data_IF_436068219914
#
_entry.id   IF_436068219914
#
_cell.length_a   1.000
_cell.length_b   1.000
_cell.length_c   1.000
_cell.angle_alpha   90.00
_cell.angle_beta   90.00
_cell.angle_gamma   90.00
#
_symmetry.space_group_name_H-M   'P 1'
#
loop_
_entity.id
_entity.type
_entity.pdbx_description
1 polymer ?
#
# COMPACT_ATOMS: atom_id res chain seq x y z
N UNK A 1 1.91 26.73 -3.80
CA UNK A 1 0.85 25.75 -4.08
C UNK A 1 1.35 24.68 -3.88
N UNK A 2 1.42 23.92 -2.11
CA UNK A 2 1.70 22.40 -2.03
C UNK A 2 0.78 21.50 -2.22
N UNK A 3 1.27 20.37 -3.20
CA UNK A 3 0.08 18.95 -2.94
C UNK A 3 0.74 17.93 -2.45
N UNK A 4 -0.02 17.27 -1.11
CA UNK A 4 0.80 16.61 -0.76
C UNK A 4 -0.93 15.79 0.06
N UNK A 5 -0.35 14.21 -0.05
CA UNK A 5 -1.64 13.27 0.12
C UNK A 5 -1.72 13.24 1.95
N UNK A 6 -0.29 13.79 2.40
CA UNK A 6 0.12 13.52 4.21
C UNK A 6 0.43 14.77 4.14
N UNK A 7 -0.25 15.82 5.32
CA UNK A 7 0.63 17.18 5.45
C UNK A 7 1.59 16.90 6.39
N UNK A 8 2.65 17.11 6.60
CA UNK A 8 3.27 17.33 7.96
C UNK A 8 2.88 18.21 8.74
N UNK A 9 3.15 18.76 10.18
CA UNK A 9 2.67 19.11 11.48
C UNK A 9 3.05 20.97 11.04
N UNK A 10 4.02 21.46 10.10
CA UNK A 10 4.04 22.25 10.33
C UNK A 10 2.86 22.61 8.83
N UNK A 11 3.00 22.08 8.09
CA UNK A 11 1.43 22.79 6.99
C UNK A 11 0.19 22.77 7.75
N UNK A 12 0.68 21.76 8.22
CA UNK A 12 -0.88 21.73 9.60
C UNK A 12 -1.35 23.16 10.26
N UNK A 13 -0.47 23.51 11.30
CA UNK A 13 -0.41 24.58 11.97
C UNK A 13 -0.48 25.62 10.90
N UNK A 14 -0.15 26.09 9.66
CA UNK A 14 -0.02 27.36 9.29
C UNK A 14 -1.76 27.26 7.97
N UNK A 15 -2.14 26.19 8.08
CA UNK A 15 -3.39 25.98 7.68
C UNK A 15 -4.53 26.85 9.00
N UNK A 16 -3.84 26.04 10.26
CA UNK A 16 -4.42 26.41 11.52
C UNK A 16 -4.55 27.82 11.86
N UNK A 17 -3.78 28.61 11.98
CA UNK A 17 -3.29 30.01 11.70
C UNK A 17 -3.69 30.60 10.79
N UNK A 18 -4.32 29.86 9.65
CA UNK A 18 -5.24 30.96 8.79
C UNK A 18 -3.78 31.41 7.90
N UNK A 19 -2.83 31.46 7.40
CA UNK A 19 -1.45 31.63 6.62
C UNK A 19 -1.59 30.70 5.39
N UNK A 20 -2.58 29.62 5.47
CA UNK A 20 -2.43 28.86 4.21
C UNK A 20 -4.06 28.62 4.13
N UNK A 21 -4.68 28.44 3.32
CA UNK A 21 -5.66 27.89 2.65
C UNK A 21 -5.47 26.21 2.57
N UNK A 22 -6.47 25.55 3.32
CA UNK A 22 -6.49 23.61 2.65
C UNK A 22 -7.16 23.44 2.43
N UNK A 23 -7.02 22.72 1.10
CA UNK A 23 -8.05 21.99 0.67
C UNK A 23 -8.08 20.86 0.52
N UNK A 24 -8.90 20.45 1.08
CA UNK A 24 -8.68 18.56 2.01
C UNK A 24 -9.46 17.95 0.36
N UNK A 25 -9.09 17.08 -0.48
CA UNK A 25 -9.55 16.31 -1.75
C UNK A 25 -9.70 14.81 -1.00
N UNK A 26 -10.61 14.22 -0.25
CA UNK A 26 -10.54 13.29 0.34
C UNK A 26 -11.72 12.13 -0.37
N UNK A 27 -12.19 12.45 -1.34
CA UNK A 27 -12.62 12.27 -2.49
C UNK A 27 -11.63 11.01 -3.60
N UNK A 28 -12.31 9.90 -3.89
CA UNK A 28 -11.28 9.40 -5.47
C UNK A 28 -12.13 10.07 -6.18
N UNK A 29 -11.58 9.86 -7.39
CA UNK A 29 -12.12 10.47 -8.54
C UNK A 29 -13.71 9.54 -8.87
N UNK A 30 -13.28 7.87 -8.35
CA UNK A 30 -14.68 7.22 -8.64
C UNK A 30 -15.78 7.22 -7.46
N UNK A 31 -15.30 8.43 -6.68
CA UNK A 31 -16.09 8.48 -5.26
C UNK A 31 -16.59 7.86 -3.74
N UNK A 32 -15.44 5.87 -4.30
CA UNK A 32 -15.45 5.38 -3.65
C UNK A 32 -14.52 5.42 -2.15
N UNK A 33 -14.96 4.90 -1.23
CA UNK A 33 -14.27 5.15 -0.25
C UNK A 33 -13.06 4.13 -0.01
N UNK A 34 -11.50 4.76 0.55
CA UNK A 34 -10.09 3.71 0.37
C UNK A 34 -10.34 2.54 1.20
N UNK A 35 -10.32 1.43 0.54
CA UNK A 35 -10.14 0.14 1.68
C UNK A 35 -9.52 0.37 2.65
N UNK A 36 -9.92 0.41 3.57
CA UNK A 36 -9.29 -0.07 5.14
C UNK A 36 -8.97 -1.22 5.24
N UNK A 37 -7.80 -1.29 6.10
CA UNK A 37 -6.92 -2.12 5.95
C UNK A 37 -7.04 -3.27 6.85
N UNK A 38 -7.00 -4.00 6.27
CA UNK A 38 -7.37 -5.62 7.64
C UNK A 38 -5.61 -6.20 8.59
N UNK A 39 -5.69 -5.98 9.57
CA UNK A 39 -4.29 -6.08 9.89
C UNK A 39 -4.07 -7.43 11.01
N UNK A 40 -3.23 -8.16 10.87
CA UNK A 40 -3.01 -9.67 11.72
C UNK A 40 -1.95 -9.15 12.43
N UNK A 41 -1.61 -9.17 13.61
CA UNK A 41 -0.69 -9.52 14.48
C UNK A 41 -0.30 -11.08 14.86
N UNK A 42 0.85 -11.28 14.15
CA UNK A 42 1.10 -13.14 14.06
C UNK A 42 2.69 -13.21 14.00
N UNK A 43 3.18 -14.08 14.89
CA UNK A 43 4.33 -14.56 14.61
C UNK A 43 5.01 -14.38 12.68
N UNK A 44 6.58 -13.83 12.53
CA UNK A 44 6.64 -13.89 11.30
C UNK A 44 6.65 -14.95 10.60
N UNK A 45 6.69 -15.87 10.87
CA UNK A 45 6.78 -17.49 9.66
C UNK A 45 5.20 -17.51 9.41
N UNK A 46 4.21 -16.98 10.41
CA UNK A 46 3.08 -17.15 10.15
C UNK A 46 2.97 -16.29 9.28
N UNK A 47 3.28 -15.01 8.98
CA UNK A 47 2.82 -13.86 8.43
C UNK A 47 3.36 -14.09 7.05
N UNK A 48 4.23 -14.94 7.16
CA UNK A 48 4.50 -15.18 5.25
C UNK A 48 3.69 -16.68 4.83
N UNK A 49 2.86 -17.10 5.32
CA UNK A 49 1.98 -18.64 5.24
C UNK A 49 0.65 -17.44 4.73
N UNK A 50 0.49 -17.07 5.88
CA UNK A 50 -0.60 -16.34 5.57
C UNK A 50 -0.62 -15.62 4.46
N UNK A 51 0.66 -14.41 3.81
CA UNK A 51 0.68 -14.03 2.97
C UNK A 51 0.34 -14.79 1.68
N UNK A 52 1.00 -15.84 1.98
CA UNK A 52 1.37 -16.61 0.34
C UNK A 52 -0.33 -17.50 0.39
N UNK A 53 -1.18 -17.63 0.93
CA UNK A 53 -2.13 -18.10 1.17
C UNK A 53 -2.87 -17.13 0.48
N UNK A 54 -3.00 -15.65 1.26
CA UNK A 54 -3.70 -14.67 0.73
C UNK A 54 -3.65 -14.36 -0.75
N UNK A 55 -2.34 -14.44 -1.42
CA UNK A 55 -1.89 -14.22 -2.56
C UNK A 55 -2.63 -15.46 -3.63
N UNK A 56 -2.68 -16.22 -2.93
CA UNK A 56 -3.39 -17.46 -3.69
C UNK A 56 -5.03 -17.29 -4.15
N UNK A 57 -5.73 -16.78 -3.03
CA UNK A 57 -6.93 -16.96 -2.54
C UNK A 57 -7.23 -15.76 -3.49
N UNK A 58 -6.29 -14.33 -3.92
CA UNK A 58 -6.78 -13.20 -4.49
C UNK A 58 -5.94 -12.73 -6.01
N UNK A 59 -6.11 -13.71 -6.59
CA UNK A 59 -5.42 -14.44 -8.14
C UNK A 59 -6.38 -13.73 -9.09
N UNK A 60 -7.54 -13.36 -9.21
CA UNK A 60 -8.18 -12.35 -9.64
C UNK A 60 -7.89 -10.89 -10.18
N UNK A 61 -6.92 -10.73 -9.52
CA UNK A 61 -6.42 -8.92 -9.55
C UNK A 61 -4.64 -9.00 -9.32
N UNK A 62 -3.84 -7.84 -9.95
CA UNK A 62 -2.40 -8.10 -9.56
C UNK A 62 -2.32 -7.69 -8.21
N UNK A 63 -1.45 -7.94 -7.92
CA UNK A 63 -1.26 -8.12 -6.06
C UNK A 63 0.27 -7.52 -6.46
N UNK A 64 0.26 -6.00 -5.09
CA UNK A 64 1.68 -5.96 -4.15
C UNK A 64 1.89 -6.48 -3.04
N UNK A 65 3.32 -6.95 -2.58
CA UNK A 65 3.64 -7.32 -1.37
C UNK A 65 4.94 -6.08 -1.18
N UNK A 66 4.35 -5.41 -0.24
CA UNK A 66 5.30 -4.07 0.42
C UNK A 66 6.07 -4.62 1.41
N UNK A 67 7.22 -4.62 1.11
CA UNK A 67 8.30 -4.98 2.43
C UNK A 67 9.22 -4.27 2.47
N UNK A 68 10.18 -4.08 3.78
CA UNK A 68 10.12 -3.29 4.99
C UNK A 68 12.02 -3.16 4.31
N UNK A 69 12.49 -4.37 3.86
CA UNK A 69 14.52 -4.05 3.30
C UNK A 69 14.41 -4.74 1.72
N UNK A 70 15.28 -4.01 0.97
CA UNK A 70 15.79 -4.59 -0.11
C UNK A 70 16.11 -5.94 -0.02
N UNK A 71 16.59 -6.56 0.88
CA UNK A 71 16.84 -8.06 1.43
C UNK A 71 15.84 -8.59 1.49
N UNK A 72 14.54 -8.48 2.34
CA UNK A 72 13.37 -9.25 1.84
C UNK A 72 12.88 -8.52 1.07
N UNK A 73 12.67 -8.39 0.25
CA UNK A 73 11.74 -7.88 -0.94
C UNK A 73 12.59 -9.25 -1.89
N UNK A 74 13.90 -9.27 -2.25
CA UNK A 74 14.65 -10.43 -2.92
C UNK A 74 14.38 -11.94 -2.27
N UNK A 75 14.34 -11.61 -1.11
CA UNK A 75 13.77 -13.28 -0.74
C UNK A 75 12.81 -13.29 -0.67
N UNK A 76 11.60 -12.92 -0.01
CA UNK A 76 10.54 -12.91 -0.37
C UNK A 76 10.05 -12.84 -2.34
N UNK A 77 10.56 -12.44 -2.71
CA UNK A 77 10.41 -12.48 -4.14
C UNK A 77 10.52 -13.98 -4.53
N UNK A 78 11.71 -14.35 -4.19
CA UNK A 78 12.41 -15.55 -4.52
C UNK A 78 11.37 -17.26 -3.82
N UNK A 79 10.82 -16.81 -3.20
CA UNK A 79 9.91 -17.64 -2.25
C UNK A 79 8.82 -17.77 -3.06
N UNK A 80 7.98 -16.33 -3.11
CA UNK A 80 6.93 -16.31 -4.06
C UNK A 80 7.21 -17.39 -5.57
N UNK A 81 8.16 -17.37 -6.27
CA UNK A 81 7.98 -17.56 -7.02
C UNK A 81 8.64 -19.17 -7.34
N UNK A 82 8.99 -20.08 -6.21
CA UNK A 82 8.54 -21.42 -5.77
C UNK A 82 7.15 -21.41 -6.03
N UNK A 83 6.29 -20.82 -6.01
CA UNK A 83 5.15 -21.29 -5.94
C UNK A 83 4.00 -20.56 -7.15
N UNK A 84 4.38 -19.46 -7.48
CA UNK A 84 3.71 -18.58 -8.73
C UNK A 84 4.85 -17.21 -9.33
N UNK A 85 4.69 -16.76 -10.65
CA UNK A 85 5.47 -16.12 -11.26
C UNK A 85 5.39 -14.90 -10.25
N UNK A 86 6.86 -14.02 -9.54
CA UNK A 86 6.48 -12.75 -9.29
C UNK A 86 7.89 -12.25 -9.88
N UNK A 87 7.14 -10.42 -9.80
CA UNK A 87 8.86 -9.61 -10.01
C UNK A 87 8.71 -9.21 -9.14
N UNK A 88 10.13 -8.25 -8.83
CA UNK A 88 10.66 -8.04 -7.65
C UNK A 88 11.14 -6.21 -8.30
N UNK A 89 10.25 -5.23 -7.53
CA UNK A 89 10.96 -4.00 -7.93
C UNK A 89 11.31 -3.00 -6.82
N UNK A 90 12.59 -2.64 -6.57
CA UNK A 90 13.21 -2.47 -5.37
C UNK A 90 14.07 -0.58 -6.10
N UNK A 91 15.05 -0.15 -5.27
CA UNK A 91 15.74 1.07 -5.89
C UNK A 91 16.70 0.68 -6.65
N UNK A 92 16.96 -0.29 -6.39
CA UNK A 92 18.22 -1.66 -7.03
C UNK A 92 18.06 -2.12 -8.19
N UNK A 93 16.88 -2.32 -8.51
CA UNK A 93 16.24 -2.97 -10.49
C UNK A 93 16.81 -2.04 -11.24
N UNK A 94 17.67 -2.54 -11.91
CA UNK A 94 18.53 -1.84 -13.22
C UNK A 94 17.22 -1.84 -14.56
N UNK A 95 16.20 -2.55 -14.57
CA UNK A 95 15.55 -2.17 -15.97
C UNK A 95 14.25 -2.02 -14.58
N UNK A 96 13.64 -0.89 -13.94
CA UNK A 96 12.01 -0.06 -13.21
C UNK A 96 11.44 -0.49 -14.43
N UNK A 97 11.51 0.50 -15.38
CA UNK A 97 10.53 0.54 -16.05
C UNK A 97 9.88 -0.71 -16.41
N UNK A 98 10.55 -1.21 -17.23
CA UNK A 98 10.59 -2.50 -17.88
C UNK A 98 9.46 -3.23 -17.26
N UNK A 99 10.03 -3.84 -15.79
CA UNK A 99 9.37 -4.48 -14.53
C UNK A 99 7.75 -3.95 -14.53
N UNK A 100 8.14 -2.70 -13.80
CA UNK A 100 6.61 -2.19 -13.90
C UNK A 100 5.75 -1.91 -15.42
N UNK A 101 6.01 -1.84 -16.45
CA UNK A 101 5.29 -1.90 -17.76
C UNK A 101 4.71 -3.59 -17.52
N UNK A 102 5.55 -4.43 -17.74
CA UNK A 102 5.27 -5.82 -18.11
C UNK A 102 4.15 -5.97 -16.36
N UNK A 103 4.25 -5.84 -15.59
CA UNK A 103 3.36 -6.11 -14.44
C UNK A 103 2.53 -5.40 -14.40
N UNK A 104 2.14 -4.04 -15.00
CA UNK A 104 0.90 -3.34 -15.45
C UNK A 104 -0.46 -4.19 -16.46
N UNK A 105 0.51 -5.08 -17.03
CA UNK A 105 -0.36 -5.87 -18.64
C UNK A 105 -0.66 -7.00 -17.82
N UNK A 106 -0.12 -7.12 -17.02
CA UNK A 106 -0.66 -8.95 -16.05
C UNK A 106 -2.01 -8.34 -15.75
N UNK A 107 -3.20 -9.40 -15.95
CA UNK A 107 -4.41 -9.17 -14.89
C UNK A 107 -4.16 -10.23 -13.28
N UNK A 108 -2.89 -11.32 -13.49
CA UNK A 108 -3.00 -11.81 -12.43
C UNK A 108 -1.54 -11.33 -11.46
N UNK A 109 -0.85 -10.37 -11.96
CA UNK A 109 0.82 -10.35 -11.74
C UNK A 109 0.97 -10.23 -10.02
N UNK A 110 2.03 -10.52 -10.11
CA UNK A 110 2.48 -10.61 -8.12
C UNK A 110 3.69 -9.61 -8.18
N UNK A 111 4.12 -8.59 -7.60
CA UNK A 111 5.07 -7.93 -7.32
C UNK A 111 5.80 -7.51 -5.96
N UNK A 112 6.60 -7.71 -5.66
CA UNK A 112 7.34 -7.68 -4.13
C UNK A 112 8.43 -6.68 -4.26
N UNK A 113 7.50 -5.56 -3.61
CA UNK A 113 8.64 -3.93 -3.20
C UNK A 113 8.81 -3.44 -2.00
N UNK A 114 9.76 -2.49 -2.17
CA UNK A 114 9.90 -1.58 -1.21
C UNK A 114 9.33 0.18 -1.02
N UNK A 115 9.40 0.52 -0.12
CA UNK A 115 8.50 2.07 -0.26
C UNK A 115 8.77 2.68 -1.86
N UNK A 116 9.58 2.35 -2.79
CA UNK A 116 9.99 2.51 -3.96
C UNK A 116 8.45 3.11 -4.97
N UNK A 117 7.56 1.96 -4.81
CA UNK A 117 6.11 2.20 -5.60
C UNK A 117 5.06 2.81 -4.85
N UNK A 118 6.24 3.56 -3.12
CA UNK A 118 4.27 4.08 -2.96
C UNK A 118 4.12 5.39 -3.54
N UNK A 119 5.12 5.82 -4.54
CA UNK A 119 4.67 6.96 -5.19
C UNK A 119 5.01 6.94 -6.58
N UNK A 120 3.80 7.64 -7.34
CA UNK A 120 4.30 7.92 -9.18
C UNK A 120 3.69 7.15 -10.06
N UNK A 121 3.69 5.70 -9.49
CA UNK A 121 2.90 4.43 -10.32
C UNK A 121 1.51 3.95 -10.03
N UNK A 122 0.66 4.56 -11.00
CA UNK A 122 -0.86 3.93 -10.83
C UNK A 122 -0.86 2.43 -11.55
N UNK A 123 -1.77 1.32 -10.47
CA UNK A 123 -1.45 -0.13 -11.23
C UNK A 123 -3.72 -0.13 -10.72
N UNK A 124 -3.98 -0.34 -11.75
CA UNK A 124 -5.39 -0.74 -12.01
C UNK A 124 -5.60 -1.96 -11.10
N UNK A 125 -6.76 -2.56 -10.66
CA UNK A 125 -7.05 -3.28 -9.84
C UNK A 125 -6.59 -4.16 -9.07
N UNK A 126 -5.56 -3.37 -8.16
CA UNK A 126 -4.79 -3.94 -7.66
C UNK A 126 -4.79 -4.32 -5.83
N UNK A 127 -4.74 -5.50 -5.48
CA UNK A 127 -4.37 -5.88 -3.82
C UNK A 127 -3.36 -5.62 -3.22
N UNK A 128 -3.43 -5.29 -2.27
CA UNK A 128 -2.31 -4.47 -1.40
C UNK A 128 -2.22 -5.36 -0.29
N UNK A 129 -0.84 -6.09 -0.01
CA UNK A 129 -0.25 -6.73 1.22
C UNK A 129 1.06 -5.82 1.63
N UNK A 130 0.97 -5.32 2.95
CA UNK A 130 2.09 -5.16 3.47
C UNK A 130 2.70 -6.35 4.77
N UNK A 131 4.27 -6.62 4.53
CA UNK A 131 5.22 -7.40 5.05
C UNK A 131 5.55 -6.77 6.07
N UNK A 132 5.44 -6.83 7.26
CA UNK A 132 6.23 -6.17 8.59
C UNK A 132 5.39 -5.01 8.84
N UNK A 133 4.53 -4.33 8.56
CA UNK A 133 3.57 -3.36 8.36
C UNK A 133 4.18 -2.26 10.00
N UNK A 134 4.77 -2.93 10.81
CA UNK A 134 5.00 -2.30 12.20
C UNK A 134 6.60 -2.21 12.16
N UNK A 135 6.81 -2.44 10.68
CA UNK A 135 8.45 -1.95 10.69
C UNK A 135 8.81 -0.26 11.11
N UNK A 136 9.63 0.04 11.98
CA UNK A 136 10.13 1.60 11.94
C UNK A 136 10.67 2.10 10.56
N UNK A 137 10.72 1.54 9.44
CA UNK A 137 11.22 2.39 7.77
C UNK A 137 9.48 2.53 7.54
N UNK A 138 8.86 2.31 7.92
CA UNK A 138 7.39 2.48 7.36
C UNK A 138 6.78 3.31 8.22
N UNK A 139 6.48 4.66 7.69
CA UNK A 139 5.76 5.84 8.74
C UNK A 139 3.74 5.78 8.38
N UNK A 140 3.37 6.70 9.24
CA UNK A 140 1.93 6.56 8.81
C UNK A 140 1.58 6.96 7.39
N UNK A 141 2.09 8.10 6.50
CA UNK A 141 1.96 8.44 5.51
C UNK A 141 1.80 7.51 4.27
N UNK A 142 3.54 6.64 4.81
CA UNK A 142 3.94 5.73 3.39
C UNK A 142 3.43 4.54 3.85
N UNK A 143 2.20 4.12 4.70
CA UNK A 143 1.35 3.01 5.14
C UNK A 143 0.21 3.40 4.43
N UNK A 144 -0.57 4.40 4.82
CA UNK A 144 -1.56 5.68 3.86
C UNK A 144 -1.22 5.20 2.47
N UNK A 145 -0.38 5.81 1.73
CA UNK A 145 -0.13 5.91 0.28
C UNK A 145 0.15 4.01 -0.17
N UNK A 146 0.71 3.04 0.44
CA UNK A 146 0.38 1.98 0.06
C UNK A 146 -0.84 1.26 0.09
N UNK A 147 -1.60 1.67 1.06
CA UNK A 147 -2.95 1.28 1.19
C UNK A 147 -4.05 2.00 0.11
N UNK A 148 -3.45 2.92 -0.16
CA UNK A 148 -4.12 3.75 -1.08
C UNK A 148 -3.88 3.05 -2.80
N UNK A 149 -3.17 2.29 -3.30
CA UNK A 149 -2.76 1.60 -4.08
C UNK A 149 -4.19 0.69 -4.65
N UNK A 150 -4.88 0.42 -3.25
CA UNK A 150 -5.61 -0.67 -3.72
C UNK A 150 -6.75 -0.23 -4.40
N UNK A 151 -8.05 -0.91 -5.46
CA UNK A 151 -9.10 -0.37 -5.76
C UNK A 151 -9.03 0.89 -6.20
N UNK A 152 -8.29 1.37 -7.11
CA UNK A 152 -7.70 2.62 -7.91
C UNK A 152 -8.69 2.73 -9.52
N UNK A 153 -9.27 1.24 -9.86
CA UNK A 153 -9.88 1.72 -11.16
C UNK A 153 -11.64 1.45 -10.65
N UNK A 154 -12.22 2.47 -12.00
CA UNK A 154 -13.35 2.86 -11.76
C UNK A 154 -14.17 1.59 -12.53
N UNK A 155 -13.49 0.82 -12.61
CA UNK A 155 -14.81 -0.57 -13.23
C UNK A 155 -14.80 -1.29 -11.88
N UNK A 156 -13.89 -1.47 -10.73
CA UNK A 156 -13.27 -2.33 -9.63
C UNK A 156 -12.88 -1.32 -8.59
N UNK A 157 -13.69 -0.59 -7.78
CA UNK A 157 -13.32 0.53 -6.73
C UNK A 157 -12.83 -0.26 -5.56
N UNK A 158 -13.16 -1.43 -5.99
CA UNK A 158 -12.93 -2.15 -4.58
C UNK A 158 -11.18 -2.96 -4.35
N UNK A 159 -11.15 -2.89 -3.63
CA UNK A 159 -9.65 -3.50 -3.49
C UNK A 159 -9.75 -4.06 -2.10
N UNK A 160 -8.48 -4.97 -2.01
CA UNK A 160 -8.28 -5.68 -0.54
C UNK A 160 -6.95 -5.23 -0.11
N UNK A 161 -6.86 -4.67 1.00
CA UNK A 161 -5.66 -4.52 1.94
C UNK A 161 -5.43 -5.34 3.22
N UNK A 162 -4.38 -5.75 3.13
CA UNK A 162 -3.78 -6.55 4.50
C UNK A 162 -2.18 -6.32 5.19
N UNK A 163 -2.36 -6.10 5.86
CA UNK A 163 -1.08 -5.55 7.31
C UNK A 163 -0.81 -6.60 7.81
N UNK A 164 0.33 -7.37 8.02
CA UNK A 164 0.96 -8.06 8.32
C UNK A 164 2.18 -7.65 9.66
N UNK A 165 1.65 -7.84 10.65
CA UNK A 165 2.82 -7.21 11.87
C UNK A 165 3.02 -8.58 12.60
N UNK A 166 4.43 -8.34 13.62
CA UNK A 166 4.56 -9.13 14.40
C UNK A 166 4.11 -8.70 16.02
N UNK A 167 4.22 -7.46 15.80
CA UNK A 167 3.54 -6.82 16.76
C UNK A 167 2.45 -5.18 16.51
N UNK A 168 1.58 -5.24 17.02
CA UNK A 168 0.65 -4.11 17.11
C UNK A 168 1.85 -2.91 17.72
N UNK A 169 2.20 -1.59 16.41
CA UNK A 169 2.58 -0.66 16.25
C UNK A 169 1.28 0.47 16.11
N UNK A 170 1.62 1.74 17.20
CA UNK A 170 1.15 3.12 17.15
C UNK A 170 0.93 3.40 15.93
N UNK A 171 1.62 3.25 14.87
CA UNK A 171 1.72 3.52 13.46
C UNK A 171 0.98 3.22 12.70
N UNK A 172 0.09 1.77 12.84
CA UNK A 172 -0.35 1.19 12.14
C UNK A 172 -1.85 1.25 12.36
N UNK A 173 -1.81 1.58 14.27
CA UNK A 173 -3.24 1.90 14.45
C UNK A 173 -3.89 3.09 14.19
N UNK A 174 -2.59 4.00 14.04
CA UNK A 174 -2.97 5.87 13.05
C UNK A 174 -3.23 5.81 11.98
N UNK A 175 -2.36 4.65 10.93
CA UNK A 175 -2.98 4.72 9.89
C UNK A 175 -4.71 4.04 9.49
N UNK A 176 -4.89 3.37 10.24
CA UNK A 176 -6.37 2.68 10.07
C UNK A 176 -7.37 3.22 10.54
N UNK A 177 -7.12 4.27 11.84
CA UNK A 177 -7.56 4.98 12.01
C UNK A 177 -8.10 6.40 11.17
N UNK A 178 -6.98 7.45 10.62
CA UNK A 178 -6.52 7.97 9.82
C UNK A 178 -7.90 7.41 8.21
N UNK A 179 -7.69 6.49 7.62
CA UNK A 179 -7.86 6.20 6.82
C UNK A 179 -9.46 5.98 6.90
N UNK A 180 -10.13 5.48 8.01
CA UNK A 180 -11.76 5.60 8.67
C UNK A 180 -12.08 6.77 8.67
N UNK A 181 -11.37 7.49 9.25
CA UNK A 181 -11.99 9.29 9.51
C UNK A 181 -11.87 10.13 8.11
N UNK A 182 -11.30 9.55 7.05
CA UNK A 182 -10.68 10.16 5.90
C UNK A 182 -12.58 9.75 4.97
N UNK A 183 -12.49 8.48 5.45
CA UNK A 183 -13.70 7.58 4.45
C UNK A 183 -15.22 8.42 4.83
N UNK A 184 -15.41 8.55 6.30
CA UNK A 184 -16.89 8.89 6.96
C UNK A 184 -16.50 10.26 6.73
N UNK A 185 -15.89 11.27 6.39
CA UNK A 185 -15.94 12.53 5.59
C UNK A 185 -16.46 12.48 4.15
N UNK A 186 -16.21 11.81 3.47
CA UNK A 186 -16.30 11.63 2.23
C UNK A 186 -18.18 11.13 1.90
N UNK A 187 -19.22 10.86 3.49
CA UNK A 187 -20.33 10.36 3.00
C UNK A 187 -21.26 11.63 3.19
N UNK A 188 -20.80 12.54 2.80
CA UNK A 188 -21.54 13.76 2.83
C UNK A 188 -22.04 14.43 1.42
#
# INVERSE_FOLDING_TARGET
>A
MYLTATPDNELINRCEEGSLICLELNVRPHGKPMPVPKSFVLPELICIFVMLYWLKCHDNHPRIVFVSTIKKALWIGKLICLFMPAYVCTSKTENRDEVIEKFRVEENGIMVSTTVLERGVTFPHTDVCVLDANSGVFDEAGLIQMAGRAGRDFRDPTGNVLFLCNEMSEVVKKCISSIRKANESCIV
#
